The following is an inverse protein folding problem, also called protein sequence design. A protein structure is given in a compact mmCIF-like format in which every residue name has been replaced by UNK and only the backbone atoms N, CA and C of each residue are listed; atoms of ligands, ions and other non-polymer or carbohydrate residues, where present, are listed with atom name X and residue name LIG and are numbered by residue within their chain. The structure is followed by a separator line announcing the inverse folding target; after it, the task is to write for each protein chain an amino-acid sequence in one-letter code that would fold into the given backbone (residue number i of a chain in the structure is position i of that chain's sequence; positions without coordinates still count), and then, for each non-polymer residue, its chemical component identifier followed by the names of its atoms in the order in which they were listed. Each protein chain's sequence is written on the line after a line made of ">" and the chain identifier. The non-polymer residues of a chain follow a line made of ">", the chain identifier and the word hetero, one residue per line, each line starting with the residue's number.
data_IF_690144716325
#
_entry.id   IF_690144716325
#
_cell.length_a   1.000
_cell.length_b   1.000
_cell.length_c   1.000
_cell.angle_alpha   90.00
_cell.angle_beta   90.00
_cell.angle_gamma   90.00
#
_symmetry.space_group_name_H-M   'P 1'
#
loop_
_entity.id
_entity.type
_entity.pdbx_description
1 polymer ?
#
# COMPACT_ATOMS: atom_id res chain seq x y z
N UNK A 1 -18.50 -68.03 29.76
CA UNK A 1 -17.38 -67.46 30.26
C UNK A 1 -16.61 -67.06 29.06
N UNK A 2 -16.14 -65.70 29.41
CA UNK A 2 -15.18 -65.20 28.48
C UNK A 2 -14.32 -65.44 27.23
N UNK A 3 -14.07 -64.83 26.17
CA UNK A 3 -13.46 -63.19 26.04
C UNK A 3 -13.69 -62.30 24.81
N UNK A 4 -14.16 -60.74 24.74
CA UNK A 4 -13.65 -60.27 23.49
C UNK A 4 -12.43 -60.08 22.75
N UNK A 5 -12.39 -59.74 21.36
CA UNK A 5 -11.91 -58.41 21.09
C UNK A 5 -11.87 -59.05 19.44
N UNK A 6 -12.76 -57.63 18.51
CA UNK A 6 -12.08 -56.56 18.18
C UNK A 6 -11.67 -56.39 17.11
N UNK A 7 -11.91 -56.97 15.99
CA UNK A 7 -11.13 -55.57 14.86
C UNK A 7 -11.85 -54.97 14.18
N UNK A 8 -11.75 -53.80 14.51
CA UNK A 8 -12.61 -52.42 13.96
C UNK A 8 -11.58 -51.99 12.99
N UNK A 9 -11.69 -51.58 11.77
CA UNK A 9 -11.24 -50.79 10.95
C UNK A 9 -10.98 -49.61 10.75
N UNK A 10 -10.18 -49.15 11.28
CA UNK A 10 -9.76 -47.41 10.87
C UNK A 10 -9.30 -46.92 9.82
N UNK A 11 -10.68 -46.79 9.11
CA UNK A 11 -10.14 -46.15 7.89
C UNK A 11 -9.77 -44.51 8.16
N UNK A 12 -8.75 -43.95 8.59
CA UNK A 12 -7.35 -43.18 8.28
C UNK A 12 -8.35 -41.90 7.08
N UNK A 13 -9.26 -41.50 7.59
CA UNK A 13 -9.44 -40.33 6.87
C UNK A 13 -8.64 -39.55 7.17
N UNK A 14 -7.29 -38.88 6.79
CA UNK A 14 -6.64 -37.63 6.59
C UNK A 14 -7.29 -36.53 6.79
N UNK A 15 -7.76 -36.25 7.95
CA UNK A 15 -8.49 -34.87 7.92
C UNK A 15 -7.15 -33.73 7.79
N UNK A 16 -6.83 -33.13 6.91
CA UNK A 16 -6.10 -32.18 6.21
C UNK A 16 -6.25 -31.18 7.14
N UNK A 17 -5.83 -30.96 8.63
CA UNK A 17 -6.22 -29.61 9.29
C UNK A 17 -5.33 -28.37 8.55
N UNK A 18 -6.82 -27.85 8.12
CA UNK A 18 -6.87 -26.22 7.48
C UNK A 18 -6.28 -25.28 8.78
N UNK A 19 -5.74 -25.16 9.93
CA UNK A 19 -4.64 -24.48 10.31
C UNK A 19 -3.42 -24.28 9.83
N UNK A 20 -2.66 -25.07 8.81
CA UNK A 20 -1.39 -24.98 8.31
C UNK A 20 -1.61 -23.92 6.93
N UNK A 21 -2.76 -24.10 6.45
CA UNK A 21 -2.73 -22.53 5.41
C UNK A 21 -2.92 -21.26 5.87
N UNK A 22 -3.06 -20.73 7.06
CA UNK A 22 -2.68 -19.88 7.75
C UNK A 22 -1.50 -19.17 8.50
N UNK A 23 -0.19 -20.41 7.62
CA UNK A 23 1.01 -20.30 7.96
C UNK A 23 1.65 -18.86 7.24
N UNK A 24 1.90 -18.09 8.27
CA UNK A 24 2.48 -16.96 8.05
C UNK A 24 1.88 -15.29 6.54
N UNK A 25 0.84 -15.30 7.06
CA UNK A 25 0.79 -14.06 6.43
C UNK A 25 1.85 -13.04 6.53
N UNK A 26 2.45 -13.17 5.49
CA UNK A 26 3.85 -11.36 5.44
C UNK A 26 3.42 -10.57 6.25
N UNK A 27 4.99 -10.33 7.60
CA UNK A 27 4.29 -9.34 7.90
C UNK A 27 4.85 -8.12 7.10
N UNK A 28 4.59 -6.74 7.90
CA UNK A 28 5.56 -5.12 6.79
C UNK A 28 7.07 -5.59 7.13
N UNK A 29 7.87 -5.96 8.27
CA UNK A 29 9.37 -5.95 7.99
C UNK A 29 9.50 -7.18 7.31
N UNK A 30 9.06 -8.26 7.09
CA UNK A 30 9.81 -9.05 6.25
C UNK A 30 9.33 -8.88 4.65
N UNK A 31 8.22 -8.61 4.16
CA UNK A 31 8.18 -7.49 3.24
C UNK A 31 8.95 -6.50 2.92
N UNK A 32 9.35 -5.74 3.75
CA UNK A 32 10.23 -4.67 3.30
C UNK A 32 11.36 -5.29 3.23
N UNK A 33 11.94 -6.26 3.90
CA UNK A 33 13.16 -7.13 3.33
C UNK A 33 13.33 -7.69 2.35
N UNK A 34 11.99 -8.21 1.63
CA UNK A 34 12.15 -8.97 0.73
C UNK A 34 12.15 -8.25 -0.78
N UNK A 35 11.87 -6.75 -0.21
CA UNK A 35 11.46 -5.74 -1.35
C UNK A 35 12.89 -5.32 -1.55
N UNK A 36 14.12 -5.26 -0.27
CA UNK A 36 15.36 -4.61 -0.76
C UNK A 36 16.28 -5.81 -1.01
N UNK A 37 15.84 -7.07 -0.84
CA UNK A 37 16.62 -8.11 -1.68
C UNK A 37 17.26 -8.10 -2.89
N UNK A 38 18.61 -8.55 -3.03
CA UNK A 38 19.14 -8.56 -4.54
C UNK A 38 18.08 -9.57 -5.52
N UNK A 39 17.23 -10.68 -5.15
CA UNK A 39 16.95 -11.18 -6.06
C UNK A 39 15.02 -10.75 -6.82
N UNK A 40 15.18 -10.73 -7.70
CA UNK A 40 14.49 -10.10 -8.61
C UNK A 40 12.93 -10.82 -8.10
N UNK A 41 13.11 -12.41 -8.19
CA UNK A 41 12.26 -13.09 -7.56
C UNK A 41 11.48 -12.83 -6.82
N UNK A 42 12.42 -13.04 -5.81
CA UNK A 42 11.91 -12.57 -4.15
C UNK A 42 11.42 -10.89 -4.06
N UNK A 43 11.88 -10.16 -4.46
CA UNK A 43 11.53 -8.53 -4.99
C UNK A 43 9.74 -8.84 -5.65
N UNK A 44 10.37 -10.05 -6.96
CA UNK A 44 8.32 -9.91 -7.31
C UNK A 44 7.23 -10.17 -6.73
N UNK A 45 7.39 -11.09 -5.87
CA UNK A 45 6.61 -11.97 -5.28
C UNK A 45 6.44 -11.10 -3.95
N UNK A 46 7.25 -10.39 -3.23
CA UNK A 46 7.09 -9.38 -1.90
C UNK A 46 5.76 -8.61 -2.59
N UNK A 47 6.62 -7.94 -3.96
CA UNK A 47 5.36 -6.48 -4.42
C UNK A 47 4.37 -7.01 -4.80
N UNK A 48 4.01 -8.61 -4.94
CA UNK A 48 2.81 -8.93 -5.49
C UNK A 48 1.54 -9.18 -3.60
N UNK A 49 2.77 -9.46 -2.83
CA UNK A 49 1.84 -9.79 -1.70
C UNK A 49 1.72 -8.60 -0.88
N UNK A 50 2.35 -7.66 -1.30
CA UNK A 50 2.61 -5.98 -0.45
C UNK A 50 0.80 -6.06 0.05
N UNK A 51 -0.09 -5.66 -0.98
CA UNK A 51 -1.33 -6.09 -0.69
C UNK A 51 -2.28 -6.69 0.73
N UNK A 52 -1.66 -7.35 1.16
CA UNK A 52 -1.93 -8.37 2.22
C UNK A 52 -1.20 -7.74 3.32
N UNK A 53 -0.61 -7.21 3.56
CA UNK A 53 -0.47 -5.79 4.73
C UNK A 53 -1.34 -4.97 4.44
N UNK A 54 -1.36 -4.31 3.32
CA UNK A 54 -2.01 -3.26 3.43
C UNK A 54 -1.62 -1.96 3.16
N UNK A 55 -2.65 -0.76 3.97
CA UNK A 55 -1.92 0.65 3.89
C UNK A 55 -0.90 0.91 5.21
N UNK A 56 -0.93 -0.18 5.84
CA UNK A 56 0.65 0.25 6.75
C UNK A 56 1.87 0.15 6.19
N UNK A 57 2.01 -0.39 5.05
CA UNK A 57 2.94 -0.31 4.21
C UNK A 57 3.81 1.00 3.56
N UNK A 58 2.93 1.67 3.29
CA UNK A 58 2.69 2.95 2.60
C UNK A 58 3.89 4.17 2.84
N UNK A 59 4.22 4.03 4.21
CA UNK A 59 5.09 4.63 4.53
C UNK A 59 6.71 4.28 4.85
N UNK A 60 6.50 2.53 5.22
CA UNK A 60 7.77 2.40 4.71
C UNK A 60 8.51 2.03 3.30
N UNK A 61 7.43 1.63 2.78
CA UNK A 61 7.79 1.85 1.00
C UNK A 61 8.39 2.92 0.69
N UNK A 62 7.55 3.96 1.03
CA UNK A 62 8.38 5.29 0.58
C UNK A 62 9.63 5.68 1.32
N UNK A 63 10.04 4.95 2.16
CA UNK A 63 11.52 4.98 2.91
C UNK A 63 12.50 3.87 2.00
N UNK A 64 11.72 3.07 1.34
CA UNK A 64 12.95 2.17 0.37
C UNK A 64 13.13 3.11 -1.04
N UNK A 65 11.91 3.38 -1.32
CA UNK A 65 11.75 4.07 -2.38
C UNK A 65 12.68 5.64 -2.44
N UNK A 66 13.04 6.33 -0.92
CA UNK A 66 13.92 7.26 -1.08
C UNK A 66 15.52 6.35 -1.07
N UNK A 67 15.65 5.36 -1.00
CA UNK A 67 16.89 4.88 -0.81
C UNK A 67 17.80 4.52 -2.07
N UNK A 68 18.95 4.39 -2.10
CA UNK A 68 19.66 4.32 -3.23
C UNK A 68 19.73 3.00 -4.02
N UNK A 69 19.61 1.90 -3.70
CA UNK A 69 19.19 1.09 -4.36
C UNK A 69 18.22 1.43 -5.53
N UNK A 70 18.11 1.68 -6.89
CA UNK A 70 17.54 1.75 -7.71
C UNK A 70 16.43 0.50 -8.16
N UNK A 71 16.87 -1.15 -8.16
CA UNK A 71 15.89 -1.94 -8.26
C UNK A 71 15.19 -2.29 -6.98
N UNK A 72 15.28 -2.22 -5.79
CA UNK A 72 14.80 -1.65 -4.59
C UNK A 72 13.79 -0.69 -4.48
N UNK A 73 14.02 0.29 -5.00
CA UNK A 73 13.34 1.41 -4.91
C UNK A 73 11.79 1.61 -6.10
N UNK A 74 12.27 0.77 -7.15
CA UNK A 74 11.56 0.58 -8.67
C UNK A 74 10.69 -0.17 -8.29
N UNK A 75 10.60 -1.76 -7.16
CA UNK A 75 9.81 -2.28 -6.35
C UNK A 75 9.19 -2.00 -5.74
N UNK A 76 9.32 -0.74 -4.78
CA UNK A 76 9.20 -0.40 -3.94
C UNK A 76 7.86 0.32 -4.06
N UNK A 77 8.13 1.04 -5.29
CA UNK A 77 7.17 2.03 -6.40
C UNK A 77 6.01 1.32 -6.58
N UNK A 78 6.26 0.20 -6.89
CA UNK A 78 5.16 -0.43 -7.83
C UNK A 78 4.31 -1.70 -6.58
N UNK A 79 5.00 -1.95 -5.33
CA UNK A 79 4.60 -1.90 -4.24
C UNK A 79 3.61 -1.24 -3.44
N UNK A 80 4.02 0.01 -3.74
CA UNK A 80 2.88 1.46 -2.85
C UNK A 80 1.86 1.11 -3.89
N UNK A 81 2.06 1.71 -5.43
CA UNK A 81 0.73 1.51 -6.29
C UNK A 81 -0.96 0.53 -6.05
N UNK A 82 0.26 -0.48 -5.92
CA UNK A 82 -0.62 -1.68 -5.98
C UNK A 82 -1.31 -1.79 -4.47
N UNK A 83 -0.39 -1.86 -3.43
CA UNK A 83 -1.34 -0.96 -2.12
C UNK A 83 -2.62 -0.15 -1.84
N UNK A 84 -1.72 1.54 -2.52
CA UNK A 84 -3.12 2.19 -2.84
C UNK A 84 -4.44 1.84 -3.50
N UNK A 85 -4.03 1.14 -4.77
CA UNK A 85 -4.64 0.88 -5.02
C UNK A 85 -5.97 -0.39 -4.73
N UNK A 86 -5.42 -1.60 -4.09
CA UNK A 86 -5.95 -2.09 -3.25
C UNK A 86 -6.95 -1.90 -2.13
N UNK A 87 -6.23 -0.83 -1.34
CA UNK A 87 -7.18 0.07 -0.49
C UNK A 87 -8.21 0.97 -0.97
N UNK A 88 -8.09 1.31 -2.50
CA UNK A 88 -8.91 1.83 -2.90
C UNK A 88 -10.05 1.30 -3.78
N UNK A 89 -10.03 0.10 -3.45
CA UNK A 89 -11.39 -1.03 -3.94
C UNK A 89 -12.96 -0.72 -3.68
N UNK A 90 -13.80 -0.92 -4.71
CA UNK A 90 -15.17 -0.57 -4.04
C UNK A 90 -15.57 -0.95 -2.91
N UNK A 91 -16.27 -0.23 -2.12
CA UNK A 91 -16.83 -0.57 -0.46
C UNK A 91 -15.44 -0.86 0.59
N UNK A 92 -14.83 0.07 0.21
CA UNK A 92 -13.31 -0.32 1.59
C UNK A 92 -12.81 0.61 1.69
N UNK A 93 -13.95 1.84 1.59
CA UNK A 93 -13.80 3.20 2.14
C UNK A 93 -13.11 3.62 3.58
N UNK A 94 -13.07 2.40 4.69
CA UNK A 94 -12.14 2.77 5.64
C UNK A 94 -10.62 3.34 5.49
N UNK A 95 -10.48 1.61 4.81
CA UNK A 95 -8.82 1.62 4.28
C UNK A 95 -8.58 2.62 2.79
N UNK A 96 -9.60 3.10 2.48
CA UNK A 96 -9.26 4.19 1.48
C UNK A 96 -8.83 5.62 1.70
N UNK A 97 -9.24 6.03 3.27
CA UNK A 97 -9.22 7.06 4.03
C UNK A 97 -8.09 6.66 4.76
N UNK A 98 -7.79 5.80 5.33
CA UNK A 98 -6.39 4.98 5.90
C UNK A 98 -5.06 5.74 5.00
N UNK A 99 -5.04 4.97 3.84
CA UNK A 99 -4.34 4.97 2.52
C UNK A 99 -3.95 6.27 2.45
N UNK A 100 -5.06 7.13 2.14
CA UNK A 100 -4.87 8.98 1.77
C UNK A 100 -4.28 9.07 3.16
N UNK A 101 -4.15 9.07 4.22
CA UNK A 101 -3.55 9.53 5.22
C UNK A 101 -2.27 9.13 5.62
N UNK A 102 -2.02 7.82 4.84
CA UNK A 102 -0.45 7.50 5.34
C UNK A 102 0.44 8.20 4.16
N UNK A 103 -0.69 8.40 2.74
CA UNK A 103 0.39 9.16 1.42
C UNK A 103 0.50 10.71 1.72
N UNK A 104 -0.23 11.37 2.68
CA UNK A 104 -0.28 12.57 3.14
C UNK A 104 1.47 12.83 3.94
N UNK A 105 1.82 11.47 4.53
CA UNK A 105 2.55 11.59 5.14
C UNK A 105 4.22 11.66 4.68
N UNK A 106 4.05 11.25 3.16
CA UNK A 106 4.99 10.79 1.74
C UNK A 106 4.92 12.50 1.32
N UNK A 107 4.08 13.07 1.10
CA UNK A 107 4.10 14.44 0.26
C UNK A 107 4.75 15.50 1.51
N UNK A 108 5.31 15.54 2.49
CA UNK A 108 6.20 15.98 3.53
C UNK A 108 7.41 16.34 2.84
N UNK A 109 8.09 17.47 3.29
CA UNK A 109 9.70 17.55 2.76
C UNK A 109 10.83 17.14 3.04
N UNK A 110 10.56 16.16 3.95
CA UNK A 110 11.42 14.56 4.53
C UNK A 110 11.58 13.97 3.26
N UNK A 111 10.74 13.40 2.19
CA UNK A 111 10.83 12.86 0.82
C UNK A 111 11.65 13.23 0.08
N UNK A 112 12.33 12.98 -0.85
CA UNK A 112 12.48 13.62 -1.97
C UNK A 112 11.80 13.49 -3.11
N UNK A 113 11.74 14.50 -4.14
CA UNK A 113 11.07 15.13 -5.08
C UNK A 113 10.24 14.02 -5.63
N UNK A 114 10.91 12.95 -6.08
CA UNK A 114 10.07 11.51 -6.85
C UNK A 114 9.11 10.79 -5.93
N UNK A 115 9.49 10.45 -4.84
CA UNK A 115 8.71 10.36 -3.40
C UNK A 115 7.30 10.85 -3.32
N UNK A 116 7.83 12.48 -3.30
CA UNK A 116 6.58 13.36 -3.13
C UNK A 116 5.41 13.29 -3.89
N UNK A 117 5.88 13.20 -5.35
CA UNK A 117 5.09 13.33 -6.71
C UNK A 117 4.44 12.02 -6.62
N UNK A 118 5.32 10.62 -6.47
CA UNK A 118 4.27 9.35 -6.64
C UNK A 118 3.29 9.70 -5.65
N UNK A 119 3.51 9.72 -4.53
CA UNK A 119 2.21 10.07 -3.39
C UNK A 119 1.45 10.79 -4.13
N UNK A 120 1.59 12.04 -4.44
CA UNK A 120 0.82 12.99 -4.68
C UNK A 120 -0.42 12.68 -6.44
N UNK A 121 0.65 11.52 -7.09
CA UNK A 121 -0.32 11.22 -8.33
C UNK A 121 -1.18 9.68 -7.56
N UNK A 122 -0.51 8.84 -6.38
CA UNK A 122 -1.45 8.35 -5.76
C UNK A 122 -2.94 8.84 -5.06
N UNK A 123 -2.68 10.39 -4.32
CA UNK A 123 -3.15 10.53 -3.83
C UNK A 123 -4.79 11.27 -4.41
N UNK A 124 -3.98 11.52 -6.15
CA UNK A 124 -5.11 11.75 -6.85
C UNK A 124 -6.43 10.46 -7.21
N UNK A 125 -5.84 9.32 -6.94
CA UNK A 125 -6.94 8.21 -6.90
C UNK A 125 -7.33 7.69 -6.01
N UNK A 126 -6.83 8.10 -4.59
CA UNK A 126 -7.09 7.27 -3.35
C UNK A 126 -7.68 8.30 -2.52
N UNK A 127 -7.38 9.53 -2.77
CA UNK A 127 -7.77 11.04 -1.75
C UNK A 127 -8.99 11.02 -1.77
N UNK A 128 -9.53 12.12 -0.82
CA UNK A 128 -10.99 12.79 -0.80
C UNK A 128 -10.66 13.87 -0.19
N UNK A 129 -12.22 14.60 0.43
CA UNK A 129 -12.23 15.74 0.19
C UNK A 129 -10.99 16.32 1.71
N UNK A 130 -10.61 15.19 2.42
CA UNK A 130 -10.07 15.23 4.13
C UNK A 130 -8.36 15.63 3.56
N UNK A 131 -7.91 15.62 2.23
CA UNK A 131 -6.62 15.37 1.93
C UNK A 131 -6.42 17.25 1.26
N UNK A 132 -7.57 17.50 0.83
CA UNK A 132 -7.83 18.71 -0.54
C UNK A 132 -6.88 19.65 -0.18
N UNK A 133 -6.88 20.55 1.11
CA UNK A 133 -6.05 21.75 1.95
C UNK A 133 -4.72 21.16 1.61
N UNK A 134 -4.39 19.80 2.69
CA UNK A 134 -3.03 19.20 2.38
C UNK A 134 -1.99 19.57 1.13
N UNK A 135 -3.27 18.80 0.26
CA UNK A 135 -2.79 19.17 -1.47
C UNK A 135 -2.15 20.45 -1.85
N UNK A 136 -3.73 21.15 -1.69
CA UNK A 136 -3.51 22.65 -1.56
C UNK A 136 -2.37 23.57 -1.56
N UNK A 137 -1.76 23.41 -0.23
CA UNK A 137 -0.94 24.05 0.07
C UNK A 137 0.49 23.39 -0.51
N UNK A 138 0.44 22.47 -1.53
CA UNK A 138 1.71 22.31 -2.46
C UNK A 138 1.76 23.30 -3.59
N UNK A 139 0.65 23.90 -4.20
CA UNK A 139 0.59 24.57 -5.03
C UNK A 139 1.19 25.15 -5.43
N UNK A 140 1.44 26.14 -4.20
CA UNK A 140 3.26 27.17 -4.24
C UNK A 140 4.38 26.70 -3.90
N UNK A 141 4.37 25.33 -4.37
CA UNK A 141 5.58 24.76 -4.31
C UNK A 141 5.85 24.37 -5.69
N UNK A 142 7.17 25.58 -6.40
CA UNK A 142 7.61 25.33 -7.50
C UNK A 142 7.97 23.90 -7.88
N UNK A 143 7.96 22.98 -6.97
CA UNK A 143 9.14 21.61 -7.70
C UNK A 143 7.58 20.49 -7.41
N UNK A 144 6.65 20.94 -7.01
CA UNK A 144 5.71 20.01 -6.84
C UNK A 144 3.83 20.63 -7.64
N UNK A 145 4.05 21.43 -7.83
CA UNK A 145 2.43 22.43 -8.76
C UNK A 145 1.88 21.61 -9.12
N UNK A 146 2.40 21.32 -10.18
CA UNK A 146 1.95 20.70 -11.39
C UNK A 146 1.54 19.08 -10.79
N UNK A 147 2.14 18.49 -9.77
CA UNK A 147 1.55 17.30 -9.27
C UNK A 147 0.69 17.33 -8.60
N UNK A 148 0.88 18.47 -7.48
CA UNK A 148 -0.86 18.62 -6.67
C UNK A 148 -1.69 19.64 -7.51
N UNK A 149 -1.81 20.11 -8.37
CA UNK A 149 -2.88 20.40 -9.64
C UNK A 149 -3.71 19.35 -10.06
N UNK A 150 -2.57 18.57 -10.44
CA UNK A 150 -3.19 17.37 -11.19
C UNK A 150 -4.11 16.15 -10.17
N UNK A 151 -3.22 15.89 -8.89
CA UNK A 151 -3.94 15.60 -7.66
C UNK A 151 -5.40 15.73 -7.40
N UNK A 152 -5.11 17.42 -7.21
CA UNK A 152 -6.49 17.61 -6.79
C UNK A 152 -7.79 17.86 -7.98
N UNK A 153 -7.18 17.76 -9.18
CA UNK A 153 -8.27 17.84 -10.78
C UNK A 153 -8.76 15.96 -10.93
N UNK A 154 -7.86 14.87 -10.29
CA UNK A 154 -8.60 13.88 -10.12
C UNK A 154 -9.40 13.18 -8.92
N UNK A 155 -9.57 14.32 -7.30
CA UNK A 155 -10.55 13.80 -6.63
C UNK A 155 -11.22 14.62 -7.01
N UNK A 156 -12.47 13.80 -6.74
CA UNK A 156 -13.89 14.12 -6.83
C UNK A 156 -14.47 15.06 -5.91
N UNK A 157 -15.57 16.25 -6.56
CA UNK A 157 -16.07 16.59 -5.41
C UNK A 157 -15.94 18.49 -5.19
N UNK A 158 -16.71 19.38 -4.65
CA UNK A 158 -16.24 20.72 -5.21
C UNK A 158 -15.53 21.12 -3.94
N UNK A 159 -14.80 20.14 -2.90
CA UNK A 159 -13.27 20.74 -2.62
C UNK A 159 -12.40 21.28 -2.79
N UNK A 160 -12.31 20.30 -3.97
CA UNK A 160 -11.05 20.55 -4.99
C UNK A 160 -11.41 21.56 -5.81
N UNK A 161 -12.58 21.92 -6.48
CA UNK A 161 -12.39 23.12 -7.42
C UNK A 161 -12.41 23.75 -6.43
N UNK A 162 -12.74 24.38 -5.36
CA UNK A 162 -12.55 25.73 -5.13
C UNK A 162 -10.93 25.73 -4.84
N UNK A 163 -10.53 24.87 -3.91
CA UNK A 163 -8.89 25.13 -3.94
C UNK A 163 -7.98 25.36 -5.37
N UNK A 164 -8.35 24.76 -6.26
CA UNK A 164 -7.88 25.09 -7.93
C UNK A 164 -8.40 26.47 -8.11
N UNK A 165 -9.10 26.74 -7.81
CA UNK A 165 -9.79 28.31 -8.14
C UNK A 165 -9.19 29.08 -7.43
N UNK A 166 -8.89 28.98 -6.17
CA UNK A 166 -8.56 30.04 -4.98
C UNK A 166 -7.20 30.36 -4.80
N UNK A 167 -6.13 29.10 -5.73
CA UNK A 167 -4.40 29.09 -6.20
C UNK A 167 -4.37 30.53 -6.76
N UNK A 168 -3.64 31.11 -6.24
CA UNK A 168 -2.69 32.21 -7.28
C UNK A 168 -2.20 31.77 -8.37
#
# INVERSE_FOLDING_TARGET
>A
MKEQTAMNSTGSTSTVSIPALLAQRPTAATLIADIQNGDLRVRTTAVQEAVLVGSSLIVPLGRVMAGSDPGAARAAMEALRRVAHHCARPRASAERRTAATELLKLISASFPRPVRAEALYLLGCVGGPQQVQAIAALLRDPALADDARMALQRIPGGAAARALRQSP
#
